data_IF_353495394286
#
_entry.id   IF_353495394286
#
_cell.length_a   1.000
_cell.length_b   1.000
_cell.length_c   1.000
_cell.angle_alpha   90.00
_cell.angle_beta   90.00
_cell.angle_gamma   90.00
#
_symmetry.space_group_name_H-M   'P 1'
#
loop_
_entity.id
_entity.type
_entity.pdbx_description
1 polymer ?
#
# COMPACT_ATOMS: atom_id res chain seq x y z
N UNK A 1 -18.32 14.29 -21.67
CA UNK A 1 -18.93 12.10 -21.91
C UNK A 1 -17.56 11.94 -21.45
N UNK A 2 -17.88 11.24 -19.90
CA UNK A 2 -16.78 10.32 -19.61
C UNK A 2 -16.58 8.79 -20.25
N UNK A 3 -15.21 9.05 -20.80
CA UNK A 3 -14.68 7.94 -22.07
C UNK A 3 -14.91 6.43 -20.91
N UNK A 4 -15.51 5.54 -21.05
CA UNK A 4 -15.34 4.05 -20.33
C UNK A 4 -14.04 3.73 -20.56
N UNK A 5 -13.40 4.11 -19.68
CA UNK A 5 -12.40 3.38 -20.05
C UNK A 5 -12.38 1.57 -20.03
N UNK A 6 -11.73 0.81 -20.92
CA UNK A 6 -11.55 -0.37 -20.88
C UNK A 6 -11.08 -0.72 -19.30
N UNK A 7 -11.29 -2.08 -18.57
CA UNK A 7 -10.89 -2.49 -17.39
C UNK A 7 -9.35 -2.98 -17.93
N UNK A 8 -8.57 -2.60 -17.14
CA UNK A 8 -6.95 -3.29 -17.42
C UNK A 8 -6.97 -4.65 -17.10
N UNK A 9 -6.77 -5.84 -18.30
CA UNK A 9 -6.27 -6.98 -18.53
C UNK A 9 -6.11 -7.96 -16.78
N UNK A 10 -5.07 -7.39 -16.00
CA UNK A 10 -4.26 -7.29 -14.92
C UNK A 10 -6.07 -7.32 -14.06
N UNK A 11 -6.59 -6.41 -13.93
CA UNK A 11 -7.73 -6.08 -13.19
C UNK A 11 -8.97 -6.68 -13.48
N UNK A 12 -9.10 -7.46 -14.57
CA UNK A 12 -10.22 -8.45 -15.12
C UNK A 12 -10.29 -9.14 -14.33
N UNK A 13 -11.03 -9.46 -12.86
CA UNK A 13 -11.70 -10.14 -12.30
C UNK A 13 -12.58 -9.64 -10.99
N UNK A 14 -13.26 -10.24 -10.69
CA UNK A 14 -13.90 -9.86 -9.05
C UNK A 14 -12.84 -9.55 -8.35
N UNK A 15 -13.04 -8.39 -7.20
CA UNK A 15 -12.22 -8.23 -6.12
C UNK A 15 -12.97 -8.55 -4.88
N UNK A 16 -12.41 -8.69 -3.45
CA UNK A 16 -12.93 -8.83 -2.64
C UNK A 16 -13.08 -7.81 -2.05
N UNK A 17 -12.84 -6.33 -2.24
CA UNK A 17 -13.09 -5.03 -1.37
C UNK A 17 -14.25 -4.85 -1.32
N UNK A 18 -14.74 -4.28 -0.53
CA UNK A 18 -16.19 -2.98 -0.44
C UNK A 18 -16.77 -2.13 -1.56
N UNK A 19 -17.63 -2.40 -1.58
CA UNK A 19 -18.60 -1.28 -2.24
C UNK A 19 -17.88 0.28 -1.69
N UNK A 20 -17.26 0.68 -2.85
CA UNK A 20 -17.00 1.97 -2.46
C UNK A 20 -15.39 2.67 -1.76
N UNK A 21 -15.21 0.97 -1.86
CA UNK A 21 -13.63 1.22 -1.35
C UNK A 21 -12.47 1.66 -1.77
N UNK A 22 -11.58 2.37 -1.32
CA UNK A 22 -10.31 3.42 -1.74
C UNK A 22 -9.64 1.89 -2.18
N UNK A 23 -9.82 0.78 -2.17
CA UNK A 23 -8.54 -0.18 -2.68
C UNK A 23 -9.15 -0.07 -4.38
N UNK A 24 -10.04 -0.37 -4.07
CA UNK A 24 -10.39 -0.83 -6.04
C UNK A 24 -10.11 0.50 -6.80
N UNK A 25 -9.90 1.96 -6.71
CA UNK A 25 -9.81 2.41 -7.08
C UNK A 25 -8.10 2.70 -7.31
N UNK A 26 -7.34 2.74 -6.34
CA UNK A 26 -5.88 2.57 -6.49
C UNK A 26 -5.43 1.24 -7.25
N UNK A 27 -5.66 -0.44 -7.09
CA UNK A 27 -5.62 -0.93 -7.77
C UNK A 27 -6.03 -1.02 -9.37
N UNK A 28 -6.76 -0.11 -9.96
CA UNK A 28 -7.27 -0.30 -10.94
C UNK A 28 -6.32 1.13 -11.39
N UNK A 29 -5.61 1.77 -10.98
CA UNK A 29 -4.74 2.72 -11.30
C UNK A 29 -3.17 1.96 -11.45
N UNK A 30 -2.91 1.85 -10.44
CA UNK A 30 -1.81 0.84 -10.89
C UNK A 30 -1.87 0.02 -11.88
N UNK A 31 -2.75 -0.80 -12.20
CA UNK A 31 -2.60 -1.68 -13.25
C UNK A 31 -3.24 -1.03 -15.07
N UNK A 32 -3.62 0.53 -14.80
CA UNK A 32 -3.79 1.11 -16.11
C UNK A 32 -2.32 1.81 -16.11
N UNK A 33 -1.37 1.82 -14.94
CA UNK A 33 0.07 2.60 -15.19
C UNK A 33 0.73 1.26 -15.60
N UNK A 34 0.47 -0.45 -15.33
CA UNK A 34 1.35 -1.22 -15.88
C UNK A 34 0.99 -1.17 -17.27
N UNK A 35 -0.10 -1.54 -17.56
CA UNK A 35 -0.38 -1.42 -19.14
C UNK A 35 0.25 -0.25 -20.09
N UNK A 36 0.18 0.97 -19.28
CA UNK A 36 0.64 2.31 -20.05
C UNK A 36 1.87 1.86 -20.29
N UNK A 37 2.88 1.48 -19.02
CA UNK A 37 4.24 1.64 -19.24
C UNK A 37 4.32 -0.49 -19.95
N UNK A 38 3.90 -0.84 -20.34
CA UNK A 38 4.10 -2.36 -21.02
C UNK A 38 4.67 -3.70 -20.07
N UNK A 39 4.29 -3.12 -18.61
CA UNK A 39 5.06 -4.08 -17.53
C UNK A 39 3.35 -5.10 -17.08
N UNK A 40 2.41 -4.77 -17.59
CA UNK A 40 1.19 -5.65 -17.29
C UNK A 40 1.71 -7.38 -17.59
N UNK A 41 2.59 -7.89 -18.34
CA UNK A 41 3.38 -9.35 -18.30
C UNK A 41 4.36 -9.47 -17.30
N UNK A 42 5.29 -8.75 -16.67
CA UNK A 42 6.00 -8.20 -16.20
C UNK A 42 6.27 -8.05 -14.62
N UNK A 43 4.99 -7.92 -13.86
CA UNK A 43 4.84 -7.49 -12.62
C UNK A 43 4.51 -8.69 -11.83
N UNK A 44 5.15 -8.61 -10.63
CA UNK A 44 5.16 -9.64 -9.39
C UNK A 44 4.36 -8.63 -7.70
N UNK A 45 3.17 -9.60 -7.86
CA UNK A 45 2.63 -8.40 -6.46
C UNK A 45 3.30 -8.90 -5.01
N UNK A 46 4.02 -8.57 -4.33
CA UNK A 46 3.95 -8.98 -3.05
C UNK A 46 3.13 -8.27 -2.12
N UNK A 47 2.27 -9.52 -1.67
CA UNK A 47 0.59 -8.81 -1.15
C UNK A 47 1.14 -9.01 0.38
N UNK A 48 0.54 -7.79 1.47
CA UNK A 48 0.45 -7.89 2.85
C UNK A 48 -0.86 -8.12 3.21
N UNK A 49 -0.97 -9.23 4.57
CA UNK A 49 -1.99 -9.09 5.13
C UNK A 49 -2.87 -7.65 6.17
N UNK A 50 -4.12 -8.33 5.69
CA UNK A 50 -5.24 -7.14 6.46
C UNK A 50 -6.21 -6.81 4.67
N UNK A 51 -6.79 -5.64 5.08
CA UNK A 51 -7.60 -5.71 3.47
C UNK A 51 -6.91 -5.59 2.76
N UNK A 52 -5.81 -5.68 2.13
CA UNK A 52 -4.72 -5.82 0.71
C UNK A 52 -4.70 -7.03 0.48
N UNK A 53 -5.08 -8.21 1.47
CA UNK A 53 -4.75 -9.58 0.99
C UNK A 53 -6.20 -9.80 0.23
N UNK A 54 -7.14 -9.15 0.37
CA UNK A 54 -8.42 -9.22 -0.79
C UNK A 54 -8.71 -8.86 -2.04
N UNK A 55 -7.13 -8.42 -2.43
CA UNK A 55 -6.42 -8.33 -3.98
C UNK A 55 -6.23 -10.04 -4.87
N UNK A 56 -5.98 -10.95 -3.61
CA UNK A 56 -5.23 -11.90 -4.42
C UNK A 56 -5.80 -12.89 -5.41
N UNK A 57 -7.49 -12.70 -5.35
CA UNK A 57 -8.09 -13.38 -6.42
C UNK A 57 -8.85 -12.32 -7.05
N UNK A 58 -8.22 -11.11 -7.25
CA UNK A 58 -8.64 -10.36 -8.61
C UNK A 58 -7.65 -9.93 -9.03
N UNK A 59 -6.62 -10.36 -9.25
CA UNK A 59 -5.57 -9.93 -10.34
C UNK A 59 -5.03 -11.20 -11.21
N UNK A 60 -4.85 -11.01 -12.64
CA UNK A 60 -4.46 -11.75 -13.66
C UNK A 60 -3.11 -11.39 -13.45
N UNK A 61 -1.83 -11.63 -12.69
CA UNK A 61 -0.22 -11.60 -12.95
C UNK A 61 -0.36 -12.37 -11.39
N UNK A 62 1.22 -12.59 -11.33
CA UNK A 62 1.89 -13.66 -10.83
C UNK A 62 1.97 -12.66 -9.35
N UNK A 63 1.93 -13.39 -8.29
CA UNK A 63 1.47 -12.82 -6.62
C UNK A 63 2.04 -13.57 -5.64
N UNK A 64 2.46 -13.12 -4.75
CA UNK A 64 2.69 -13.94 -3.26
C UNK A 64 2.35 -13.32 -1.99
N UNK A 65 1.37 -14.03 -1.13
CA UNK A 65 0.77 -13.57 -0.02
C UNK A 65 1.94 -13.73 0.81
N UNK A 66 2.12 -12.44 1.56
CA UNK A 66 3.49 -12.42 2.41
C UNK A 66 2.59 -12.80 3.87
N UNK A 67 3.44 -13.13 4.72
CA UNK A 67 3.19 -12.99 6.34
C UNK A 67 2.99 -11.64 6.51
N UNK A 68 2.10 -11.19 7.54
CA UNK A 68 1.93 -9.87 8.30
C UNK A 68 3.18 -8.96 8.61
N UNK A 69 3.35 -7.84 8.24
CA UNK A 69 4.32 -7.14 8.41
C UNK A 69 5.50 -7.28 7.52
N UNK A 70 5.28 -8.27 6.89
CA UNK A 70 6.62 -9.20 6.10
C UNK A 70 7.13 -8.66 4.21
N UNK A 71 6.28 -7.84 3.70
CA UNK A 71 6.23 -7.71 2.63
C UNK A 71 7.35 -7.33 2.41
N UNK A 72 7.69 -6.35 2.68
CA UNK A 72 9.10 -5.72 2.34
C UNK A 72 10.16 -6.40 2.06
N UNK A 73 10.39 -7.51 3.62
CA UNK A 73 11.79 -8.21 3.23
C UNK A 73 11.38 -9.61 2.09
N UNK A 74 10.27 -10.18 2.10
CA UNK A 74 9.36 -10.72 0.54
C UNK A 74 10.07 -10.14 -0.72
N UNK A 75 9.08 -9.07 -0.57
CA UNK A 75 9.69 -7.88 -1.36
C UNK A 75 10.87 -8.16 -2.12
N UNK A 76 11.99 -7.96 -0.94
CA UNK A 76 13.72 -7.70 -1.11
C UNK A 76 13.99 -8.90 -1.58
N UNK A 77 13.17 -10.27 -1.28
CA UNK A 77 13.79 -11.82 -1.86
C UNK A 77 13.85 -11.58 -3.28
N UNK A 78 12.00 -11.67 -3.82
CA UNK A 78 11.59 -11.11 -4.72
C UNK A 78 12.29 -10.86 -5.65
N UNK A 79 12.84 -9.69 -5.65
CA UNK A 79 13.47 -8.91 -6.77
C UNK A 79 14.85 -8.93 -6.76
N UNK A 80 15.45 -9.66 -5.86
CA UNK A 80 16.69 -10.28 -5.65
C UNK A 80 16.60 -11.46 -6.85
N UNK A 81 16.14 -12.32 -6.74
CA UNK A 81 15.79 -13.58 -7.38
C UNK A 81 15.18 -13.67 -9.23
N UNK A 82 14.41 -12.03 -9.21
CA UNK A 82 13.62 -11.88 -10.27
C UNK A 82 14.16 -10.41 -11.08
N UNK A 83 15.29 -10.33 -10.92
CA UNK A 83 15.57 -8.89 -11.01
C UNK A 83 15.61 -8.34 -12.50
N UNK A 84 14.75 -8.48 -13.59
CA UNK A 84 13.79 -7.81 -14.24
C UNK A 84 12.52 -7.56 -14.05
N UNK A 85 12.08 -8.47 -13.64
CA UNK A 85 10.47 -8.12 -12.58
C UNK A 85 10.75 -6.88 -12.08
N UNK A 86 9.14 -6.32 -12.63
CA UNK A 86 8.45 -5.37 -12.04
C UNK A 86 7.86 -5.79 -10.27
N UNK A 87 8.36 -5.52 -9.15
CA UNK A 87 8.13 -6.27 -8.01
C UNK A 87 6.83 -5.06 -7.57
N UNK A 88 6.02 -5.47 -6.78
CA UNK A 88 5.31 -3.82 -6.24
C UNK A 88 4.83 -4.77 -4.98
N UNK A 89 4.98 -4.48 -3.79
CA UNK A 89 4.30 -4.45 -2.37
C UNK A 89 3.67 -3.56 -2.51
N UNK A 90 2.30 -4.52 -2.19
CA UNK A 90 0.83 -4.00 -1.78
C UNK A 90 0.57 -4.13 -0.03
N UNK A 91 0.23 -3.49 0.56
CA UNK A 91 -0.06 -3.29 1.85
C UNK A 91 -0.86 -2.47 2.51
N UNK A 92 -1.38 -2.16 3.52
CA UNK A 92 -2.16 -1.31 3.95
C UNK A 92 -1.24 -1.02 5.70
N UNK A 93 -1.50 0.42 5.94
CA UNK A 93 -0.88 1.25 6.41
C UNK A 93 -0.44 0.68 8.60
N UNK A 94 -1.26 -0.36 8.56
CA UNK A 94 -1.30 -1.27 9.74
C UNK A 94 0.24 -2.16 9.46
N UNK A 95 -0.14 -2.78 8.53
CA UNK A 95 1.01 -3.80 7.69
C UNK A 95 2.31 -3.38 7.61
N UNK A 96 1.96 -1.91 6.80
CA UNK A 96 3.63 -1.81 6.43
C UNK A 96 4.05 -0.57 7.80
N UNK A 97 3.78 -0.47 8.41
CA UNK A 97 3.97 0.84 9.17
C UNK A 97 3.90 0.84 10.88
N UNK A 98 2.95 -0.17 11.23
CA UNK A 98 2.90 -1.01 12.56
C UNK A 98 3.62 -1.83 12.47
N UNK A 99 3.33 -3.09 12.36
CA UNK A 99 3.72 -4.53 12.39
C UNK A 99 5.30 -5.15 11.46
N UNK A 100 5.08 -3.95 10.22
CA UNK A 100 6.11 -4.46 9.18
C UNK A 100 6.81 -3.01 9.72
N UNK A 101 7.30 -2.37 10.47
CA UNK A 101 8.01 -0.70 10.24
C UNK A 101 9.25 -1.20 10.27
N UNK A 102 9.69 -2.46 10.32
CA UNK A 102 11.33 -2.63 10.47
C UNK A 102 11.44 -3.39 9.01
N UNK A 103 11.14 -4.08 8.67
CA UNK A 103 11.15 -4.70 7.32
C UNK A 103 10.91 -3.17 5.85
N UNK A 104 10.01 -2.70 6.22
CA UNK A 104 9.90 -1.36 5.74
C UNK A 104 10.58 -0.48 5.89
N UNK A 105 11.21 -0.33 7.04
CA UNK A 105 12.21 1.02 7.08
C UNK A 105 13.72 0.49 6.67
N UNK A 106 13.95 -1.06 6.74
CA UNK A 106 15.17 -1.59 6.07
C UNK A 106 15.05 -1.49 4.62
N UNK A 107 14.02 -1.74 4.03
CA UNK A 107 14.06 -1.63 2.54
C UNK A 107 14.31 -0.31 2.28
N UNK A 108 13.76 0.57 2.53
CA UNK A 108 13.87 2.04 2.26
C UNK A 108 15.09 2.53 2.49
N UNK A 109 15.66 1.92 4.30
CA UNK A 109 17.43 2.49 4.07
C UNK A 109 17.94 2.14 2.94
N UNK A 110 17.66 0.89 2.76
CA UNK A 110 18.57 -0.15 1.47
C UNK A 110 18.12 0.07 0.41
N UNK A 111 17.33 1.29 0.14
CA UNK A 111 16.72 1.96 -1.40
C UNK A 111 16.64 0.74 -2.42
N UNK A 112 15.98 -0.38 -1.97
CA UNK A 112 15.14 -1.82 -2.57
C UNK A 112 15.02 -1.28 -3.91
N UNK A 113 15.14 -2.13 -4.74
CA UNK A 113 14.25 -1.96 -6.02
C UNK A 113 13.17 -2.50 -6.61
N UNK A 114 12.41 -2.16 -5.68
CA UNK A 114 10.83 -2.13 -6.05
C UNK A 114 10.02 -1.26 -5.38
N UNK A 115 8.35 -1.26 -5.96
CA UNK A 115 7.72 -0.34 -5.47
C UNK A 115 6.87 -0.53 -4.28
N UNK A 116 6.44 -0.09 -3.19
CA UNK A 116 5.70 -0.14 -2.54
C UNK A 116 4.93 0.71 -2.17
N UNK A 117 3.45 -0.08 -2.16
CA UNK A 117 2.11 0.90 -2.33
C UNK A 117 1.35 0.32 -1.09
N UNK A 118 1.66 1.82 0.00
CA UNK A 118 0.66 1.28 0.55
C UNK A 118 -0.46 2.18 1.14
N UNK A 119 -1.89 1.57 1.44
CA UNK A 119 -3.46 2.31 1.29
C UNK A 119 -3.74 2.35 2.76
N UNK A 120 -3.52 4.07 3.18
CA UNK A 120 -3.15 4.25 4.28
C UNK A 120 -4.38 4.64 5.11
N UNK A 121 -5.91 3.79 5.34
CA UNK A 121 -6.70 3.96 6.11
C UNK A 121 -7.22 4.38 7.62
N UNK A 122 -5.65 4.78 8.28
CA UNK A 122 -5.77 5.11 9.63
C UNK A 122 -6.10 3.85 10.68
N UNK A 123 -6.38 2.74 10.18
CA UNK A 123 -6.70 1.91 11.22
C UNK A 123 -6.59 -0.01 10.58
N UNK A 124 -6.86 -1.08 11.30
CA UNK A 124 -6.75 -2.18 11.08
C UNK A 124 -8.40 -2.71 10.69
N UNK A 125 -8.67 -2.38 9.01
CA UNK A 125 -10.12 -2.48 8.85
C UNK A 125 -10.52 -4.00 9.00
N UNK A 126 -10.08 -4.47 8.25
CA UNK A 126 -10.16 -6.22 7.84
C UNK A 126 -10.95 -6.85 9.51
N UNK A 127 -10.00 -6.73 10.98
CA UNK A 127 -10.23 -6.89 12.22
C UNK A 127 -11.01 -6.52 12.98
N UNK A 128 -11.95 -5.03 12.36
CA UNK A 128 -12.86 -4.44 12.97
C UNK A 128 -12.94 -3.40 13.51
N UNK A 129 -11.69 -2.65 12.67
CA UNK A 129 -10.84 -0.91 12.95
C UNK A 129 -10.46 -0.56 14.54
N UNK A 130 -9.08 -1.38 14.84
CA UNK A 130 -8.08 -1.12 16.10
C UNK A 130 -7.52 0.08 15.35
N UNK A 131 -7.18 0.81 16.55
CA UNK A 131 -6.19 1.72 16.04
C UNK A 131 -4.61 1.41 15.69
N UNK A 132 -4.33 1.93 14.70
CA UNK A 132 -3.07 1.48 13.98
C UNK A 132 -2.34 2.76 14.19
N UNK A 133 -0.80 2.66 13.57
CA UNK A 133 0.13 3.66 13.74
C UNK A 133 -0.39 5.22 13.62
N UNK A 134 -0.91 5.38 12.22
CA UNK A 134 -1.36 6.56 11.50
C UNK A 134 -2.35 6.94 11.95
N UNK A 135 -3.35 6.25 13.13
CA UNK A 135 -4.73 6.55 13.43
C UNK A 135 -4.66 8.44 13.97
N UNK A 136 -5.69 9.02 13.76
CA UNK A 136 -5.23 10.71 13.90
C UNK A 136 -5.46 10.70 14.96
N UNK A 137 -5.21 12.07 15.50
CA UNK A 137 -5.55 12.75 17.27
C UNK A 137 -7.06 12.51 17.38
N UNK A 138 -7.51 12.27 18.93
CA UNK A 138 -9.16 12.26 18.85
C UNK A 138 -9.88 10.94 17.75
N UNK A 139 -9.35 10.30 16.94
CA UNK A 139 -10.00 9.46 16.27
C UNK A 139 -10.63 8.59 16.63
N UNK A 140 -12.10 8.02 16.51
CA UNK A 140 -12.71 6.31 17.42
C UNK A 140 -12.19 5.34 16.71
N UNK A 141 -11.61 4.38 17.32
CA UNK A 141 -11.65 3.24 16.79
C UNK A 141 -12.30 2.20 17.72
N UNK A 142 -11.75 0.90 17.31
CA UNK A 142 -12.45 0.28 18.09
C UNK A 142 -11.59 -0.05 19.63
N UNK A 143 -10.48 0.36 19.70
CA UNK A 143 -9.42 0.29 20.39
C UNK A 143 -9.16 1.70 21.49
N UNK A 144 -10.03 2.43 20.67
CA UNK A 144 -9.42 3.80 21.35
C UNK A 144 -11.15 4.58 21.28
N UNK A 145 -11.93 3.87 21.94
CA UNK A 145 -13.58 4.17 21.99
C UNK A 145 -13.57 5.68 22.82
N UNK A 146 -12.71 6.64 23.09
CA UNK A 146 -13.05 8.04 23.62
C UNK A 146 -12.24 8.59 22.57
N UNK A 147 -11.99 8.42 21.88
CA UNK A 147 -10.87 8.87 21.03
C UNK A 147 -9.01 8.11 20.81
N UNK A 148 -8.56 8.57 20.46
CA UNK A 148 -7.03 8.21 20.44
C UNK A 148 -6.33 9.23 21.20
N UNK A 149 -5.74 9.13 22.26
CA UNK A 149 -5.07 9.69 22.75
C UNK A 149 -3.39 10.04 23.04
N UNK A 150 -2.78 10.69 22.44
CA UNK A 150 -1.61 11.00 22.32
C UNK A 150 -0.68 10.89 23.53
N UNK A 151 -1.05 11.65 23.95
CA UNK A 151 -0.11 11.62 25.10
C UNK A 151 0.16 9.74 25.81
N UNK A 152 -1.07 8.99 25.80
CA UNK A 152 -1.08 7.58 25.94
C UNK A 152 -0.42 6.84 25.02
N UNK A 153 -0.69 7.40 23.49
CA UNK A 153 -0.37 6.15 22.67
C UNK A 153 0.78 6.76 21.45
N UNK A 154 1.33 7.64 21.79
CA UNK A 154 2.19 8.10 20.76
C UNK A 154 1.42 9.55 19.72
N UNK A 155 2.23 10.02 18.73
CA UNK A 155 1.58 11.13 17.56
C UNK A 155 1.57 10.22 16.56
N UNK A 156 0.40 10.06 15.55
CA UNK A 156 0.73 9.30 14.38
C UNK A 156 1.79 9.32 13.61
N UNK A 157 2.07 8.31 12.79
CA UNK A 157 3.47 8.03 12.40
C UNK A 157 3.42 8.60 11.14
N UNK A 158 4.29 9.66 10.77
CA UNK A 158 4.25 10.11 8.97
C UNK A 158 5.57 9.38 8.44
N UNK A 159 5.44 7.85 7.99
CA UNK A 159 5.92 7.30 7.88
C UNK A 159 6.82 7.43 6.43
N UNK A 160 6.04 8.07 5.19
CA UNK A 160 6.90 8.14 3.60
C UNK A 160 8.01 9.91 4.31
N UNK A 161 7.33 10.57 5.06
CA UNK A 161 8.35 11.84 5.44
C UNK A 161 9.29 11.55 6.03
N UNK A 162 9.52 10.66 7.37
CA UNK A 162 10.64 10.10 8.12
C UNK A 162 11.02 9.52 7.01
N UNK A 163 10.66 8.62 6.03
CA UNK A 163 12.32 8.12 5.18
C UNK A 163 12.89 8.99 3.81
N UNK A 164 11.68 10.16 3.90
CA UNK A 164 12.26 10.38 2.37
C UNK A 164 13.42 11.52 3.22
N UNK A 165 13.27 12.19 4.30
CA UNK A 165 14.30 13.35 5.72
C UNK A 165 15.55 12.06 5.53
N UNK A 166 15.22 10.62 6.84
CA UNK A 166 16.00 10.10 6.68
C UNK A 166 16.88 8.89 6.14
N UNK A 167 16.80 8.46 5.25
CA UNK A 167 17.12 7.77 3.89
C UNK A 167 17.39 7.70 2.73
N UNK A 168 16.92 9.05 2.23
CA UNK A 168 16.86 10.03 0.92
C UNK A 168 16.48 8.55 -0.27
N UNK A 169 15.27 7.64 0.13
CA UNK A 169 15.17 6.62 -1.04
C UNK A 169 14.95 7.68 -2.64
N UNK A 170 15.25 6.36 -3.43
CA UNK A 170 14.80 6.98 -5.08
C UNK A 170 13.55 8.11 -5.27
N UNK A 171 12.35 7.78 -4.41
CA UNK A 171 11.12 8.09 -4.69
C UNK A 171 10.17 8.02 -3.80
N UNK A 172 9.95 8.78 -3.26
CA UNK A 172 8.54 9.32 -2.18
C UNK A 172 7.35 10.14 -2.26
N UNK A 173 6.19 9.75 -2.11
CA UNK A 173 5.29 10.17 -2.70
C UNK A 173 4.06 10.25 -1.91
N UNK A 174 2.87 11.21 -1.62
CA UNK A 174 1.63 10.58 -1.39
C UNK A 174 0.38 11.34 -2.36
N UNK A 175 -0.62 10.32 -2.01
CA UNK A 175 -1.77 10.93 -2.78
C UNK A 175 -3.03 10.65 -2.34
N UNK A 176 -4.19 11.19 -2.67
CA UNK A 176 -5.43 10.66 -2.53
C UNK A 176 -6.42 10.25 -3.36
N UNK A 177 -7.25 9.13 -3.17
CA UNK A 177 -7.88 8.84 -4.34
C UNK A 177 -9.17 9.58 -4.23
N UNK A 178 -9.63 10.74 -3.08
CA UNK A 178 -10.90 11.79 -3.40
C UNK A 178 -10.34 13.20 -4.37
N UNK A 179 -9.15 13.40 -4.45
CA UNK A 179 -8.30 14.20 -5.23
C UNK A 179 -7.84 13.87 -6.51
N UNK A 180 -8.04 14.45 -7.65
CA UNK A 180 -8.57 13.66 -9.03
C UNK A 180 -7.22 13.97 -9.40
N UNK A 181 -6.93 13.19 -10.42
CA UNK A 181 -5.24 13.14 -11.03
C UNK A 181 -3.98 13.97 -11.10
N UNK A 182 -4.75 15.03 -11.07
CA UNK A 182 -3.89 16.31 -10.63
C UNK A 182 -2.83 16.41 -9.66
N UNK A 183 -3.61 16.55 -8.75
CA UNK A 183 -2.72 16.33 -6.91
C UNK A 183 -2.34 15.13 -6.19
N UNK A 184 -2.26 14.05 -6.90
CA UNK A 184 -1.71 13.26 -7.04
C UNK A 184 -0.29 13.05 -6.60
N UNK A 185 0.42 13.87 -7.21
CA UNK A 185 1.79 14.27 -6.82
C UNK A 185 2.45 15.36 -6.13
N UNK A 186 2.49 15.07 -4.79
CA UNK A 186 2.74 15.37 -3.88
C UNK A 186 4.28 14.94 -3.62
N UNK A 187 5.64 15.36 -4.21
CA UNK A 187 6.60 14.99 -3.68
C UNK A 187 7.04 15.43 -2.05
N UNK A 188 7.47 14.33 -1.26
CA UNK A 188 7.99 14.66 -0.02
C UNK A 188 9.38 14.64 -0.03
#
# INVERSE_FOLDING_TARGET
MAVARKIPYIANRPMGFCPGCGHGVVIRLITEALEELGQDKNVIFGIGVGCSSLLGGGLNCDRQHCPHGRAGAVCTGMKRVNPDNVIISYQGDGDAYSIGIGESTSAAYRNERFTTIVINNTNYGMTGGQMSQTTLPGQKTSTTVAGRDCDLTGMPMHFPEMIAHSFHPSYVARGSVEIGRASCRERV
#
